data_IF_357027153073
#
_entry.id   IF_357027153073
#
_cell.length_a   1.000
_cell.length_b   1.000
_cell.length_c   1.000
_cell.angle_alpha   90.00
_cell.angle_beta   90.00
_cell.angle_gamma   90.00
#
_symmetry.space_group_name_H-M   'P 1'
#
loop_
_entity.id
_entity.type
_entity.pdbx_description
1 polymer ?
#
# COMPACT_ATOMS: atom_id res chain seq x y z
N UNK A 1 5.18 -14.93 -2.50
CA UNK A 1 4.43 -13.63 -3.41
C UNK A 1 5.13 -13.24 -4.58
N UNK A 2 4.36 -12.42 -4.98
CA UNK A 2 4.62 -12.41 -6.62
C UNK A 2 5.24 -10.97 -6.44
N UNK A 3 5.63 -10.18 -8.11
CA UNK A 3 6.22 -8.78 -8.13
C UNK A 3 5.03 -7.36 -7.71
N UNK A 4 4.38 -7.89 -6.72
CA UNK A 4 2.89 -6.89 -6.45
C UNK A 4 2.68 -7.36 -5.55
N UNK A 5 1.75 -6.15 -4.66
CA UNK A 5 1.15 -6.41 -3.55
C UNK A 5 -0.39 -5.32 -3.70
N UNK A 6 -1.34 -5.11 -2.66
CA UNK A 6 -2.04 -4.63 -2.40
C UNK A 6 -2.29 -3.59 -1.71
N UNK A 7 -3.38 -2.89 -2.08
CA UNK A 7 -3.92 -1.86 -0.99
C UNK A 7 -5.12 -2.27 -0.12
N UNK A 8 -4.68 -2.71 0.89
CA UNK A 8 -6.23 -3.33 2.01
C UNK A 8 -6.55 -2.23 2.71
N UNK A 9 -8.02 -1.92 3.06
CA UNK A 9 -8.53 -1.04 4.31
C UNK A 9 -8.85 -2.32 5.27
N UNK A 10 -8.41 -2.14 6.42
CA UNK A 10 -8.22 -3.13 7.98
C UNK A 10 -9.58 -2.49 8.50
N UNK A 11 -10.43 -2.71 9.55
CA UNK A 11 -11.28 -2.41 10.52
C UNK A 11 -11.16 -3.27 11.67
N UNK A 12 -11.61 -2.89 13.02
CA UNK A 12 -11.64 -4.51 13.97
C UNK A 12 -12.84 -4.91 13.84
N UNK A 13 -12.53 -6.42 13.89
CA UNK A 13 -13.90 -7.06 13.52
C UNK A 13 -15.04 -7.07 14.72
N UNK A 14 -14.62 -6.59 16.19
CA UNK A 14 -15.54 -6.46 17.00
C UNK A 14 -16.48 -4.68 16.75
N UNK A 15 -16.21 -4.50 15.98
CA UNK A 15 -16.48 -2.63 15.71
C UNK A 15 -17.62 -2.89 14.53
N UNK A 16 -18.02 -4.12 13.96
CA UNK A 16 -19.17 -4.39 13.38
C UNK A 16 -18.97 -3.45 11.90
N UNK A 17 -17.80 -3.24 11.40
CA UNK A 17 -17.32 -2.96 10.07
C UNK A 17 -16.98 -4.02 9.67
N UNK A 18 -17.76 -4.63 7.85
CA UNK A 18 -17.51 -5.14 7.36
C UNK A 18 -17.36 -4.85 5.81
N UNK A 19 -17.63 -3.58 5.43
CA UNK A 19 -17.43 -3.11 4.17
C UNK A 19 -17.38 -1.52 3.98
N UNK A 20 -17.14 -0.98 3.23
CA UNK A 20 -16.77 0.55 2.73
C UNK A 20 -18.24 0.96 3.02
N UNK A 21 -18.98 0.16 3.16
CA UNK A 21 -20.21 0.85 3.60
C UNK A 21 -20.78 1.73 5.12
N UNK A 22 -19.76 0.43 5.67
CA UNK A 22 -20.24 0.35 7.42
C UNK A 22 -19.30 1.57 7.47
N UNK A 23 -18.16 2.71 6.65
CA UNK A 23 -17.41 3.48 7.31
C UNK A 23 -18.32 4.78 7.68
N UNK A 24 -19.33 5.22 6.68
CA UNK A 24 -20.00 6.44 6.63
C UNK A 24 -19.64 6.54 8.47
N UNK A 25 -19.34 8.22 8.85
CA UNK A 25 -19.20 8.77 10.06
C UNK A 25 -18.00 8.34 11.00
N UNK A 26 -17.50 7.26 10.53
CA UNK A 26 -16.28 6.61 10.99
C UNK A 26 -15.03 7.79 11.47
N UNK A 27 -13.89 6.85 12.34
CA UNK A 27 -13.06 7.55 11.93
C UNK A 27 -11.97 6.93 11.12
N UNK A 28 -11.32 7.65 10.15
CA UNK A 28 -10.18 6.66 9.42
C UNK A 28 -8.53 7.29 8.89
N UNK A 29 -7.70 6.27 8.97
CA UNK A 29 -6.58 6.81 9.20
C UNK A 29 -5.73 6.20 7.15
N UNK A 30 -5.38 7.10 7.19
CA UNK A 30 -4.61 7.40 5.96
C UNK A 30 -3.01 7.13 6.57
N UNK A 31 -2.17 6.50 5.45
CA UNK A 31 -0.94 6.79 6.08
C UNK A 31 -0.09 7.64 5.80
N UNK A 32 0.13 8.15 4.63
CA UNK A 32 0.62 9.39 4.27
C UNK A 32 0.44 10.12 3.07
N UNK A 33 -0.18 11.62 2.59
CA UNK A 33 -0.15 12.13 1.07
C UNK A 33 0.32 11.13 -0.12
N UNK A 34 1.92 11.47 0.52
CA UNK A 34 2.56 10.44 -0.26
C UNK A 34 2.69 8.38 -1.05
N UNK A 35 1.69 8.12 0.00
CA UNK A 35 1.64 7.16 -0.09
C UNK A 35 0.99 6.50 -1.46
N UNK A 36 1.11 5.26 -1.94
CA UNK A 36 0.40 4.80 -2.87
C UNK A 36 -0.40 3.89 -2.49
N UNK A 37 -0.03 2.92 -1.62
CA UNK A 37 -0.84 1.62 -0.99
C UNK A 37 -1.92 2.13 0.62
N UNK A 38 -1.17 3.73 0.69
CA UNK A 38 -1.55 3.52 2.00
C UNK A 38 -2.27 5.12 1.81
N UNK A 39 -2.04 5.87 0.88
CA UNK A 39 -3.19 7.40 0.39
C UNK A 39 -4.16 6.73 -1.07
N UNK A 40 -3.50 7.10 -2.22
CA UNK A 40 -3.92 6.70 -3.33
C UNK A 40 -4.69 5.63 -3.79
N UNK A 41 -4.67 4.51 -3.77
CA UNK A 41 -4.90 3.54 -4.18
C UNK A 41 -6.04 3.19 -3.48
N UNK A 42 -6.56 3.66 -2.20
CA UNK A 42 -8.21 3.81 -0.74
C UNK A 42 -8.33 4.41 -1.17
N UNK A 43 -7.93 5.55 -1.38
CA UNK A 43 -8.68 7.07 -1.97
C UNK A 43 -9.52 6.87 -2.90
N UNK A 44 -8.81 6.55 -4.14
CA UNK A 44 -9.25 6.05 -5.15
C UNK A 44 -10.52 4.87 -5.55
N UNK A 45 -10.24 4.06 -4.67
CA UNK A 45 -11.07 2.66 -4.09
C UNK A 45 -12.41 3.63 -3.77
N UNK A 46 -12.53 4.45 -2.86
CA UNK A 46 -13.68 4.87 -2.22
C UNK A 46 -14.40 5.67 -2.75
N UNK A 47 -13.52 6.31 -3.65
CA UNK A 47 -14.31 7.11 -5.01
C UNK A 47 -14.96 6.13 -5.75
N UNK A 48 -14.56 5.78 -6.56
CA UNK A 48 -15.02 4.60 -7.03
C UNK A 48 -16.16 3.58 -6.74
N UNK A 49 -16.34 3.58 -5.61
CA UNK A 49 -17.17 3.08 -4.95
C UNK A 49 -18.49 4.47 -4.27
N UNK A 50 -18.54 5.19 -4.43
CA UNK A 50 -19.31 6.57 -4.60
C UNK A 50 -19.29 7.25 -3.22
N UNK A 51 -17.91 6.84 -2.37
CA UNK A 51 -17.96 7.76 -1.25
C UNK A 51 -16.68 8.44 -1.56
N UNK A 52 -16.82 10.23 -1.15
CA UNK A 52 -15.94 11.03 -1.01
C UNK A 52 -14.80 11.29 0.35
N UNK A 53 -13.78 10.87 0.24
CA UNK A 53 -13.11 10.90 1.84
C UNK A 53 -13.36 11.77 2.03
N UNK A 54 -13.63 13.09 1.57
CA UNK A 54 -13.59 14.27 2.72
C UNK A 54 -15.13 14.58 3.01
N UNK A 55 -15.91 14.20 3.10
CA UNK A 55 -17.27 14.11 3.50
C UNK A 55 -18.12 12.71 4.34
N UNK A 56 -17.34 11.62 4.09
CA UNK A 56 -17.77 10.33 4.12
C UNK A 56 -17.63 10.04 5.79
N UNK A 57 -16.00 10.20 6.01
CA UNK A 57 -15.60 10.21 7.63
C UNK A 57 -15.97 11.14 8.52
N UNK A 58 -16.00 10.65 10.05
CA UNK A 58 -16.02 11.85 11.15
C UNK A 58 -14.90 12.59 10.93
N UNK A 59 -13.64 11.90 10.79
CA UNK A 59 -12.55 12.46 10.89
C UNK A 59 -11.37 11.84 10.06
N UNK A 60 -10.79 12.04 9.45
CA UNK A 60 -9.54 11.36 9.05
C UNK A 60 -8.08 12.04 9.40
N UNK A 61 -6.99 11.29 9.20
CA UNK A 61 -5.46 11.62 9.88
C UNK A 61 -4.92 10.96 8.90
N UNK A 62 -3.69 11.32 8.93
CA UNK A 62 -2.35 11.05 8.66
C UNK A 62 -1.73 10.59 9.87
N UNK A 63 -1.58 9.04 9.37
CA UNK A 63 -0.62 8.47 10.36
C UNK A 63 0.77 8.41 10.63
N UNK A 64 1.15 8.62 9.29
CA UNK A 64 2.59 8.70 9.00
C UNK A 64 3.30 7.28 8.38
N UNK A 65 2.61 5.84 8.84
CA UNK A 65 2.98 4.71 8.77
C UNK A 65 2.08 3.75 8.78
N UNK A 66 2.73 2.15 7.90
CA UNK A 66 1.76 1.38 7.78
C UNK A 66 1.43 0.83 9.27
N UNK A 67 3.09 0.36 9.62
CA UNK A 67 2.52 0.02 11.40
C UNK A 67 2.03 1.10 12.37
N UNK A 68 2.09 2.37 11.98
CA UNK A 68 0.86 3.37 12.94
C UNK A 68 -0.51 3.11 12.49
N UNK A 69 -0.67 3.03 11.06
CA UNK A 69 -2.33 2.88 10.89
C UNK A 69 -2.67 1.63 11.62
N UNK A 70 -1.80 0.57 11.41
CA UNK A 70 -2.19 -0.54 12.00
C UNK A 70 -2.75 -0.74 13.57
N UNK A 71 -1.67 -0.25 13.83
CA UNK A 71 -1.80 -0.07 15.72
C UNK A 71 -2.59 1.25 16.05
N UNK A 72 -3.03 2.00 15.20
CA UNK A 72 -4.43 2.81 15.26
C UNK A 72 -5.59 2.23 15.26
N UNK A 73 -5.52 1.27 14.35
CA UNK A 73 -7.05 0.57 14.59
C UNK A 73 -6.82 -0.19 15.98
N UNK A 74 -6.02 -1.12 15.93
CA UNK A 74 -5.93 -2.10 16.81
C UNK A 74 -6.10 -1.51 18.55
N UNK A 75 -5.66 -0.25 18.94
CA UNK A 75 -6.13 0.54 19.49
C UNK A 75 -7.28 1.39 19.87
N UNK A 76 -7.87 1.10 19.08
CA UNK A 76 -9.00 1.94 18.59
C UNK A 76 -9.28 3.25 18.69
N UNK A 77 -8.22 4.03 17.87
CA UNK A 77 -7.83 5.38 17.49
C UNK A 77 -8.65 5.91 16.72
N UNK A 78 -8.87 5.03 15.71
CA UNK A 78 -9.41 4.83 14.54
C UNK A 78 -10.14 3.70 14.21
N UNK A 79 -11.30 3.83 13.87
CA UNK A 79 -12.09 2.59 13.43
C UNK A 79 -11.65 1.75 12.04
N UNK A 80 -11.07 2.46 11.17
CA UNK A 80 -10.61 1.75 10.14
C UNK A 80 -9.69 2.51 9.27
N UNK A 81 -8.39 1.68 8.67
CA UNK A 81 -7.39 2.49 7.85
C UNK A 81 -6.77 1.65 7.12
N UNK A 82 -6.16 2.56 6.02
CA UNK A 82 -5.38 1.73 5.02
C UNK A 82 -4.25 1.57 5.15
N UNK A 83 -3.48 -0.03 4.80
CA UNK A 83 -2.63 -0.52 4.84
C UNK A 83 -1.96 -1.51 3.33
N UNK A 84 -0.95 -1.49 3.42
CA UNK A 84 -0.35 -2.50 2.26
C UNK A 84 -0.32 -3.97 2.78
N UNK A 85 -0.58 -4.59 2.03
CA UNK A 85 -0.85 -6.13 2.23
C UNK A 85 0.05 -6.87 2.59
N UNK A 86 1.24 -6.50 2.35
CA UNK A 86 2.95 -7.43 2.73
C UNK A 86 3.02 -6.46 4.08
N UNK A 87 2.36 -5.56 4.70
CA UNK A 87 3.04 -5.09 5.79
C UNK A 87 2.24 -5.63 6.81
N UNK A 88 0.55 -5.90 7.02
CA UNK A 88 -0.54 -6.29 7.21
C UNK A 88 0.15 -7.65 7.98
N UNK A 89 0.70 -8.52 6.73
CA UNK A 89 1.29 -9.81 7.23
C UNK A 89 2.68 -9.90 8.10
N UNK A 90 3.35 -8.51 7.77
CA UNK A 90 4.57 -8.72 8.73
C UNK A 90 4.03 -8.29 9.87
N UNK A 91 3.31 -6.98 10.71
CA UNK A 91 2.80 -7.10 11.48
C UNK A 91 1.86 -8.05 12.44
N UNK A 92 1.60 -9.05 11.65
CA UNK A 92 1.16 -10.41 12.19
C UNK A 92 2.24 -11.35 12.27
N UNK A 93 3.25 -11.36 11.04
CA UNK A 93 4.30 -11.97 11.67
C UNK A 93 5.13 -11.96 12.89
N UNK A 94 5.28 -9.96 13.42
CA UNK A 94 5.73 -9.56 13.71
C UNK A 94 4.81 -9.49 15.88
N UNK A 95 3.68 -10.27 15.38
CA UNK A 95 3.08 -10.16 17.05
C UNK A 95 2.48 -8.79 17.39
N UNK A 96 2.43 -7.83 16.46
CA UNK A 96 2.42 -6.36 16.53
C UNK A 96 0.56 -6.43 16.79
N UNK A 97 0.01 -7.31 15.42
CA UNK A 97 -1.17 -6.98 15.34
C UNK A 97 -1.46 -8.82 15.30
N UNK A 98 -2.90 -9.09 15.98
CA UNK A 98 -3.44 -10.55 15.71
C UNK A 98 -4.02 -10.35 14.14
N UNK A 99 -4.63 -11.09 13.77
CA UNK A 99 -4.86 -11.71 12.67
C UNK A 99 -7.01 -12.29 13.33
N UNK A 100 -7.16 -12.39 14.48
CA UNK A 100 -8.12 -12.36 14.70
C UNK A 100 -9.09 -11.33 15.26
N UNK A 101 -7.86 -10.11 15.64
CA UNK A 101 -8.69 -8.82 15.93
C UNK A 101 -9.13 -7.97 15.09
N UNK A 102 -8.52 -8.19 13.34
CA UNK A 102 -8.60 -6.73 12.30
C UNK A 102 -9.18 -8.04 11.47
N UNK A 103 -10.22 -7.40 10.41
CA UNK A 103 -10.65 -7.30 9.48
C UNK A 103 -10.12 -6.58 8.20
N UNK A 104 -10.07 -7.23 6.76
CA UNK A 104 -9.80 -6.96 5.23
C UNK A 104 -10.99 -6.37 5.08
N UNK A 105 -11.57 -5.35 4.99
CA UNK A 105 -12.89 -4.70 4.28
C UNK A 105 -12.58 -4.37 3.29
N UNK A 106 -11.68 -4.70 2.51
CA UNK A 106 -11.66 -3.89 0.85
C UNK A 106 -10.13 -3.94 0.66
N UNK A 107 -10.24 -4.39 -0.49
CA UNK A 107 -8.88 -4.38 -1.11
C UNK A 107 -8.53 -4.35 -2.94
N UNK A 108 -7.87 -3.39 -2.83
CA UNK A 108 -7.46 -3.15 -4.34
C UNK A 108 -7.20 -3.91 -5.32
N UNK A 109 -6.64 -3.77 -6.58
CA UNK A 109 -6.51 -4.21 -7.58
C UNK A 109 -4.99 -3.83 -7.52
N UNK A 110 -3.95 -5.06 -8.22
CA UNK A 110 -2.46 -5.43 -8.01
C UNK A 110 -1.99 -4.52 -8.38
N UNK A 111 -0.82 -3.81 -7.18
CA UNK A 111 -0.11 -2.63 -7.34
C UNK A 111 1.78 -2.99 -7.71
N UNK A 112 2.18 -2.71 -8.62
CA UNK A 112 3.59 -3.31 -8.91
C UNK A 112 4.32 -3.06 -7.91
N UNK A 113 5.36 -3.57 -7.75
CA UNK A 113 6.20 -3.43 -6.62
C UNK A 113 7.09 -2.59 -6.74
N UNK A 114 7.85 -2.36 -5.72
CA UNK A 114 9.14 -0.94 -6.09
C UNK A 114 10.14 -1.21 -6.71
N UNK A 115 10.49 -0.37 -8.20
CA UNK A 115 11.14 -0.67 -9.14
C UNK A 115 12.71 -0.29 -8.38
N UNK A 116 13.25 -1.36 -8.70
CA UNK A 116 14.91 -0.94 -9.33
C UNK A 116 15.42 -0.31 -10.59
N UNK A 117 15.76 0.74 -9.76
CA UNK A 117 15.83 1.98 -11.37
C UNK A 117 17.27 2.58 -11.48
N UNK A 118 17.67 2.37 -12.83
CA UNK A 118 18.93 2.88 -12.58
C UNK A 118 19.20 4.49 -14.27
N UNK A 119 20.58 5.22 -13.92
CA UNK A 119 20.41 6.26 -14.87
C UNK A 119 20.19 6.50 -15.88
N UNK A 120 19.56 6.95 -16.62
CA UNK A 120 19.29 6.63 -18.43
C UNK A 120 20.59 7.05 -18.91
N UNK A 121 21.55 7.58 -18.71
CA UNK A 121 22.53 8.00 -19.26
C UNK A 121 23.78 6.78 -19.11
N UNK A 122 23.67 5.59 -18.45
CA UNK A 122 24.70 4.98 -18.53
C UNK A 122 25.01 4.05 -19.62
N UNK A 123 25.96 3.30 -19.94
CA UNK A 123 26.31 3.07 -21.16
C UNK A 123 25.56 1.53 -21.41
N UNK A 124 24.69 1.37 -22.23
CA UNK A 124 24.06 -0.24 -22.64
C UNK A 124 24.78 -1.26 -21.83
N UNK A 125 25.86 -1.60 -22.13
CA UNK A 125 27.31 -2.88 -21.57
C UNK A 125 26.91 -3.07 -20.55
N UNK A 126 26.68 -1.71 -19.30
CA UNK A 126 27.02 -1.75 -17.97
C UNK A 126 25.35 -1.84 -17.74
N UNK A 127 24.35 -1.25 -18.00
CA UNK A 127 22.79 -1.29 -17.64
C UNK A 127 22.61 -3.37 -18.12
N UNK A 128 22.76 -3.58 -19.38
CA UNK A 128 22.66 -5.25 -19.17
C UNK A 128 23.35 -6.38 -18.01
N UNK A 129 24.41 -5.65 -17.73
CA UNK A 129 25.64 -6.23 -16.67
C UNK A 129 24.53 -6.18 -15.33
N UNK A 130 23.98 -5.12 -14.89
CA UNK A 130 23.15 -4.64 -13.78
C UNK A 130 21.99 -6.13 -14.25
N UNK A 131 21.19 -5.55 -15.20
CA UNK A 131 19.73 -6.55 -15.30
C UNK A 131 20.29 -7.85 -15.44
N UNK A 132 21.27 -8.66 -15.55
CA UNK A 132 22.04 -9.57 -15.64
C UNK A 132 22.59 -10.07 -13.91
N UNK A 133 23.07 -9.57 -13.19
CA UNK A 133 23.48 -9.29 -11.68
C UNK A 133 21.88 -9.60 -10.72
N UNK A 134 21.34 -8.71 -11.07
CA UNK A 134 19.86 -8.92 -10.32
C UNK A 134 19.01 -9.82 -10.73
N UNK A 135 19.07 -10.23 -12.09
CA UNK A 135 18.14 -11.58 -12.64
C UNK A 135 18.37 -12.64 -12.00
N UNK A 136 19.66 -13.37 -11.79
CA UNK A 136 20.41 -14.02 -10.91
C UNK A 136 20.69 -14.00 -9.44
N UNK A 137 19.92 -12.96 -8.86
CA UNK A 137 20.05 -13.16 -7.01
C UNK A 137 18.48 -13.71 -6.92
N UNK A 138 18.79 -14.59 -5.99
CA UNK A 138 17.95 -15.56 -5.57
C UNK A 138 18.00 -15.98 -4.07
N UNK A 139 16.84 -15.32 -3.45
CA UNK A 139 16.64 -15.82 -1.76
C UNK A 139 17.51 -14.72 -0.73
N UNK A 140 17.03 -13.46 -1.29
CA UNK A 140 18.16 -12.62 -0.82
C UNK A 140 17.88 -12.17 0.98
N UNK A 141 18.39 -12.28 1.97
CA UNK A 141 17.96 -12.12 3.42
C UNK A 141 17.61 -10.50 3.19
N UNK A 142 16.61 -9.74 3.33
CA UNK A 142 15.96 -8.46 3.92
C UNK A 142 15.20 -8.36 5.07
N UNK A 143 16.19 -7.63 5.37
CA UNK A 143 15.97 -7.62 7.09
C UNK A 143 15.79 -8.65 8.40
N UNK A 144 14.71 -8.37 9.34
CA UNK A 144 14.96 -9.78 10.26
C UNK A 144 14.36 -11.06 10.11
N UNK A 145 13.52 -10.94 8.69
CA UNK A 145 12.37 -12.32 8.69
C UNK A 145 11.80 -11.59 7.28
N UNK A 146 12.27 -11.37 6.49
CA UNK A 146 11.69 -11.09 4.93
C UNK A 146 12.95 -11.44 3.90
N UNK A 147 12.77 -12.21 2.81
CA UNK A 147 13.83 -12.92 1.70
C UNK A 147 13.12 -12.09 0.68
N UNK A 148 13.79 -11.80 -0.52
CA UNK A 148 13.70 -11.19 -1.58
C UNK A 148 13.90 -12.92 -2.74
N UNK A 149 12.73 -13.28 -3.20
CA UNK A 149 12.81 -14.68 -3.55
C UNK A 149 13.84 -14.35 -4.94
N UNK A 150 13.26 -13.29 -5.58
CA UNK A 150 13.80 -13.08 -6.77
C UNK A 150 13.67 -11.64 -7.39
N UNK A 151 14.37 -11.51 -8.79
CA UNK A 151 14.17 -10.23 -9.01
C UNK A 151 13.13 -10.36 -10.26
N UNK A 152 12.55 -9.56 -11.03
CA UNK A 152 11.90 -9.76 -12.13
C UNK A 152 12.07 -8.54 -12.93
N UNK A 153 12.35 -8.63 -14.39
CA UNK A 153 12.19 -7.77 -15.73
C UNK A 153 10.79 -6.89 -14.83
N UNK A 154 11.12 -5.78 -15.14
CA UNK A 154 10.10 -4.79 -15.31
C UNK A 154 10.19 -3.27 -16.13
N UNK A 155 8.91 -3.03 -16.46
CA UNK A 155 9.24 -1.67 -17.65
C UNK A 155 8.35 -0.62 -16.94
N UNK A 156 8.27 0.43 -17.43
CA UNK A 156 7.82 1.83 -17.52
C UNK A 156 5.79 1.82 -17.65
N UNK A 157 6.21 1.10 -18.72
CA UNK A 157 3.88 0.72 -18.67
C UNK A 157 3.81 -0.09 -17.51
N UNK A 158 4.37 -1.31 -16.73
CA UNK A 158 4.14 -1.56 -15.53
C UNK A 158 3.04 -0.95 -14.76
N UNK A 159 3.72 0.23 -14.45
CA UNK A 159 3.39 1.18 -13.64
C UNK A 159 2.01 2.32 -13.72
N UNK A 160 1.64 2.20 -15.08
CA UNK A 160 0.59 3.25 -15.76
C UNK A 160 -0.55 3.28 -14.44
N UNK A 161 -0.92 2.03 -13.93
CA UNK A 161 -2.02 1.66 -13.58
C UNK A 161 -1.88 2.82 -12.14
N UNK A 162 -0.83 3.16 -11.82
CA UNK A 162 -0.49 4.13 -10.67
C UNK A 162 -0.38 5.38 -11.57
N UNK A 163 -0.47 5.96 -12.50
CA UNK A 163 -0.34 7.30 -13.23
C UNK A 163 -1.93 7.48 -13.54
N UNK A 164 -2.73 6.42 -14.05
CA UNK A 164 -3.81 6.33 -14.44
C UNK A 164 -4.64 6.87 -12.68
N UNK A 165 -4.23 6.09 -11.93
CA UNK A 165 -4.86 6.52 -10.43
C UNK A 165 -4.70 7.73 -10.14
N UNK A 166 -3.65 8.10 -9.87
CA UNK A 166 -3.21 9.90 -9.54
C UNK A 166 -3.86 10.43 -10.39
N UNK A 167 -4.28 10.07 -12.03
CA UNK A 167 -5.48 11.36 -12.61
C UNK A 167 -6.11 11.43 -12.57
N UNK A 168 -7.00 9.81 -12.05
CA UNK A 168 -8.52 10.30 -11.27
C UNK A 168 -8.85 11.09 -10.44
N UNK A 169 -7.79 11.08 -9.27
CA UNK A 169 -7.43 12.12 -7.98
C UNK A 169 -7.14 13.09 -8.42
N UNK A 170 -6.90 13.63 -9.37
CA UNK A 170 -6.23 14.83 -9.76
C UNK A 170 -5.09 15.78 -9.08
N UNK A 171 -4.40 14.44 -8.78
CA UNK A 171 -3.14 14.55 -7.96
C UNK A 171 -2.11 15.12 -8.65
N UNK A 172 -1.67 16.32 -8.52
CA UNK A 172 -0.12 17.05 -9.12
C UNK A 172 0.74 15.96 -8.09
N UNK A 173 1.37 15.10 -9.19
CA UNK A 173 2.10 14.15 -8.39
C UNK A 173 3.75 14.66 -8.28
N UNK A 174 3.89 16.27 -8.90
CA UNK A 174 5.44 16.41 -8.93
C UNK A 174 4.86 17.53 -7.65
N UNK A 175 3.84 17.81 -7.23
CA UNK A 175 4.14 18.95 -5.58
C UNK A 175 4.01 18.14 -4.61
N UNK A 176 3.75 16.38 -4.87
CA UNK A 176 3.74 15.51 -3.52
C UNK A 176 5.23 15.45 -3.34
N UNK A 177 5.64 16.36 -2.13
CA UNK A 177 7.31 16.08 -1.44
C UNK A 177 6.93 15.83 -0.22
#
# INVERSE_FOLDING_TARGET
QGATYRSVIIARKDHGIHSLKDLSDKTFAFVDPGSTSGFLFPKAGLIKAGYDPNTYFSRVIFSGGHDASAIAVQNGKVDAAAVADALLETAYSRGMLKEEDVAVIWTSEAIPGAPMVYRSDLPEKLKAKIREAFGQIRDLPWGPKSTIKQWVPSKDADYDVIRETAKLLDLDLKRMK
#
